data_IF_676601094402
#
_entry.id   IF_676601094402
#
_cell.length_a   1.000
_cell.length_b   1.000
_cell.length_c   1.000
_cell.angle_alpha   90.00
_cell.angle_beta   90.00
_cell.angle_gamma   90.00
#
_symmetry.space_group_name_H-M   'P 1'
#
loop_
_entity.id
_entity.type
_entity.pdbx_description
1 polymer ?
#
# COMPACT_ATOMS: atom_id res chain seq x y z
N UNK A 1 23.98 -10.15 23.79
CA UNK A 1 24.21 -10.24 22.52
C UNK A 1 22.38 -10.58 21.86
N UNK A 2 22.08 -11.23 21.95
CA UNK A 2 20.66 -12.71 21.43
C UNK A 2 19.31 -11.70 22.53
N UNK A 3 20.15 -11.14 23.36
CA UNK A 3 18.66 -10.85 24.63
C UNK A 3 18.13 -9.18 24.14
N UNK A 4 19.24 -8.27 23.38
CA UNK A 4 18.68 -7.29 22.49
C UNK A 4 18.25 -7.41 21.29
N UNK A 5 18.02 -8.31 20.94
CA UNK A 5 17.60 -8.75 19.44
C UNK A 5 15.86 -9.12 20.02
N UNK A 6 16.10 -9.85 21.00
CA UNK A 6 14.70 -10.45 21.43
C UNK A 6 13.89 -8.98 22.09
N UNK A 7 14.54 -7.96 22.88
CA UNK A 7 13.61 -6.92 23.31
C UNK A 7 13.25 -5.81 22.12
N UNK A 8 14.22 -6.07 21.20
CA UNK A 8 13.83 -5.00 20.26
C UNK A 8 12.17 -5.83 19.04
N UNK A 9 12.39 -7.40 19.46
CA UNK A 9 11.67 -7.62 18.36
C UNK A 9 10.22 -7.63 19.08
N UNK A 10 10.25 -7.46 20.38
CA UNK A 10 8.84 -7.26 21.60
C UNK A 10 8.54 -5.86 21.04
N UNK A 11 9.61 -4.96 21.26
CA UNK A 11 8.96 -3.34 20.85
C UNK A 11 7.94 -3.29 19.84
N UNK A 12 8.77 -4.25 18.67
CA UNK A 12 8.09 -4.15 17.05
C UNK A 12 6.75 -4.99 16.76
N UNK A 13 6.96 -5.51 17.89
CA UNK A 13 5.55 -6.63 18.37
C UNK A 13 4.57 -5.93 18.59
N UNK A 14 5.21 -5.34 19.90
CA UNK A 14 4.26 -4.55 20.82
C UNK A 14 3.71 -2.92 19.84
N UNK A 15 4.06 -2.44 19.25
CA UNK A 15 3.67 -1.67 17.67
C UNK A 15 3.01 -1.75 17.00
N UNK A 16 3.18 -3.45 16.64
CA UNK A 16 2.67 -4.12 15.32
C UNK A 16 0.62 -4.53 15.99
N UNK A 17 1.08 -5.25 17.57
CA UNK A 17 0.10 -4.94 18.69
C UNK A 17 -1.09 -3.84 18.56
N UNK A 18 -0.18 -2.89 19.06
CA UNK A 18 -0.46 -1.85 19.13
C UNK A 18 -1.21 -1.29 17.64
N UNK A 19 -1.14 -1.59 16.93
CA UNK A 19 -1.13 -0.73 15.16
C UNK A 19 -2.83 -2.14 14.97
N UNK A 20 -2.82 -3.38 15.42
CA UNK A 20 -3.66 -3.95 15.19
C UNK A 20 -4.64 -4.17 16.75
N UNK A 21 -4.84 -3.57 17.82
CA UNK A 21 -5.42 -3.04 19.13
C UNK A 21 -5.84 -1.73 18.13
N UNK A 22 -5.47 -0.88 17.23
CA UNK A 22 -5.93 0.17 16.96
C UNK A 22 -6.79 -0.02 15.86
N UNK A 23 -6.19 -1.00 14.63
CA UNK A 23 -7.20 -1.17 13.70
C UNK A 23 -8.49 -2.16 14.41
N UNK A 24 -8.62 -2.66 15.41
CA UNK A 24 -9.56 -2.94 15.67
C UNK A 24 -10.15 -1.14 16.88
N UNK A 25 -10.02 -0.31 16.88
CA UNK A 25 -10.69 0.85 17.33
C UNK A 25 -10.75 1.59 15.94
N UNK A 26 -9.61 1.33 14.89
CA UNK A 26 -10.07 2.17 13.87
C UNK A 26 -10.90 1.01 13.04
N UNK A 27 -12.10 1.24 13.57
CA UNK A 27 -13.54 0.88 12.57
C UNK A 27 -13.57 2.43 12.81
N UNK A 28 -13.00 2.40 10.93
CA UNK A 28 -12.99 4.43 11.14
C UNK A 28 -14.51 4.41 11.18
N UNK A 29 -14.74 5.41 11.70
CA UNK A 29 -16.67 6.54 11.67
C UNK A 29 -16.66 5.87 10.37
N UNK A 30 -17.20 5.14 9.55
CA UNK A 30 -17.98 5.42 8.93
C UNK A 30 -18.82 6.32 9.04
N UNK A 31 -19.40 7.27 8.56
CA UNK A 31 -20.31 8.42 8.24
C UNK A 31 -21.39 8.08 8.58
N UNK A 32 -22.29 7.96 9.77
CA UNK A 32 -23.60 7.64 9.83
C UNK A 32 -25.01 7.10 9.02
N UNK A 33 -24.79 7.62 7.85
CA UNK A 33 -25.31 7.97 6.59
C UNK A 33 -25.71 6.67 6.43
N UNK A 34 -25.23 5.86 5.87
CA UNK A 34 -25.00 4.62 5.56
C UNK A 34 -24.70 2.98 6.18
N UNK A 35 -25.82 3.35 7.13
CA UNK A 35 -26.15 1.73 7.96
C UNK A 35 -27.68 1.63 8.19
N UNK A 36 -28.62 1.02 7.37
CA UNK A 36 -29.64 0.58 7.77
C UNK A 36 -29.51 -0.84 7.87
N UNK A 37 -30.32 -1.33 8.70
CA UNK A 37 -29.81 -2.41 9.13
C UNK A 37 -30.78 -3.63 8.51
N UNK A 38 -30.04 -5.00 8.90
CA UNK A 38 -30.42 -5.89 8.40
C UNK A 38 -31.77 -6.55 9.01
N UNK A 39 -32.94 -6.36 8.09
CA UNK A 39 -33.86 -7.64 8.52
C UNK A 39 -33.91 -8.64 7.82
N UNK A 40 -33.57 -9.91 8.43
CA UNK A 40 -33.88 -11.20 7.72
C UNK A 40 -35.25 -11.42 7.62
N UNK A 41 -35.79 -11.45 6.72
CA UNK A 41 -37.23 -11.83 6.14
C UNK A 41 -37.33 -12.72 5.59
N UNK A 42 -37.17 -14.15 5.54
CA UNK A 42 -37.78 -15.16 4.75
C UNK A 42 -38.91 -15.20 3.86
N UNK A 43 -39.30 -14.82 2.84
CA UNK A 43 -39.93 -15.89 1.73
C UNK A 43 -39.65 -15.14 0.50
N UNK A 44 -39.94 -16.17 -0.58
CA UNK A 44 -40.23 -16.57 -1.90
C UNK A 44 -39.79 -15.56 -3.57
N UNK A 45 -39.68 -16.69 -4.08
CA UNK A 45 -38.82 -15.42 -5.42
C UNK A 45 -39.74 -15.32 -6.63
N UNK A 46 -40.76 -14.66 -6.38
CA UNK A 46 -41.57 -13.92 -7.80
C UNK A 46 -41.78 -12.36 -8.02
N UNK A 47 -41.45 -11.99 -7.16
CA UNK A 47 -41.97 -10.42 -7.77
C UNK A 47 -40.89 -9.13 -7.24
N UNK A 48 -39.87 -8.83 -8.21
CA UNK A 48 -38.85 -8.04 -7.63
C UNK A 48 -38.36 -7.64 -9.12
N UNK A 49 -39.12 -7.37 -9.98
CA UNK A 49 -38.84 -6.80 -11.16
C UNK A 49 -39.86 -5.32 -10.23
N UNK A 50 -39.04 -4.02 -10.22
CA UNK A 50 -39.23 -2.84 -9.76
C UNK A 50 -39.38 -2.23 -8.60
N UNK A 51 -38.78 -2.11 -7.73
CA UNK A 51 -38.53 -0.84 -7.14
C UNK A 51 -37.23 -0.47 -5.94
N UNK A 52 -35.67 0.01 -6.07
CA UNK A 52 -35.12 0.76 -5.16
C UNK A 52 -34.44 2.04 -5.83
N UNK A 53 -34.87 2.91 -5.09
CA UNK A 53 -34.38 4.52 -5.66
C UNK A 53 -32.54 4.25 -5.23
N UNK A 54 -32.12 4.95 -6.41
CA UNK A 54 -31.41 6.40 -6.37
C UNK A 54 -29.81 5.73 -5.88
N UNK A 55 -28.54 5.23 -6.83
CA UNK A 55 -27.80 5.34 -6.96
C UNK A 55 -27.35 4.76 -8.10
N UNK A 56 -26.36 5.52 -8.95
CA UNK A 56 -25.81 4.85 -9.98
C UNK A 56 -25.31 3.45 -10.17
N UNK A 57 -25.52 2.19 -10.81
CA UNK A 57 -24.62 1.38 -10.69
C UNK A 57 -23.36 1.17 -10.10
N UNK A 58 -22.40 1.20 -9.16
CA UNK A 58 -21.03 1.55 -9.31
C UNK A 58 -20.46 -0.16 -9.38
N UNK A 59 -19.75 0.12 -10.41
CA UNK A 59 -18.87 -0.72 -10.91
C UNK A 59 -18.37 -1.64 -9.96
N UNK A 60 -18.36 -1.57 -8.39
CA UNK A 60 -17.89 -2.00 -7.14
C UNK A 60 -18.53 -3.14 -6.73
N UNK A 61 -19.72 -3.18 -6.99
CA UNK A 61 -21.25 -3.78 -6.75
C UNK A 61 -21.55 -5.53 -7.57
N UNK A 62 -20.70 -5.43 -8.48
CA UNK A 62 -20.37 -6.42 -9.26
C UNK A 62 -20.95 -7.80 -8.79
N UNK A 63 -20.27 -8.07 -7.56
CA UNK A 63 -20.12 -9.20 -6.63
C UNK A 63 -21.64 -9.89 -6.19
N UNK A 64 -22.46 -8.81 -6.24
CA UNK A 64 -23.58 -8.97 -6.11
C UNK A 64 -24.94 -9.48 -6.68
N UNK A 65 -24.59 -9.19 -8.63
CA UNK A 65 -25.08 -9.86 -8.93
C UNK A 65 -25.11 -11.35 -9.08
N UNK A 66 -25.84 -11.82 -10.14
CA UNK A 66 -25.73 -13.55 -10.69
C UNK A 66 -25.15 -14.09 -11.49
N UNK A 67 -23.86 -15.11 -11.21
CA UNK A 67 -22.74 -14.70 -11.82
C UNK A 67 -23.22 -14.93 -13.77
N UNK A 68 -23.98 -15.77 -13.75
CA UNK A 68 -24.36 -15.53 -15.14
C UNK A 68 -24.29 -14.07 -15.79
N UNK A 69 -24.91 -12.56 -14.88
CA UNK A 69 -25.56 -12.13 -15.17
C UNK A 69 -24.41 -10.91 -15.68
N UNK A 70 -23.29 -11.05 -14.89
CA UNK A 70 -22.39 -10.09 -14.50
C UNK A 70 -21.54 -9.41 -15.73
N UNK A 71 -21.07 -10.41 -16.92
CA UNK A 71 -20.57 -10.41 -18.31
C UNK A 71 -22.01 -8.91 -18.41
N UNK A 72 -22.97 -9.02 -18.99
CA UNK A 72 -24.27 -8.13 -19.15
C UNK A 72 -23.99 -6.85 -18.76
N UNK A 73 -23.61 -7.10 -17.22
CA UNK A 73 -23.73 -5.64 -16.24
C UNK A 73 -22.97 -5.04 -16.77
N UNK A 74 -21.42 -5.21 -16.76
CA UNK A 74 -19.88 -4.98 -17.11
C UNK A 74 -20.28 -4.36 -18.19
N UNK A 75 -20.68 -4.74 -19.67
CA UNK A 75 -20.45 -3.95 -20.79
C UNK A 75 -21.45 -2.97 -20.65
N UNK A 76 -22.47 -3.05 -19.71
CA UNK A 76 -23.86 -1.54 -19.66
C UNK A 76 -23.44 -0.84 -19.08
N UNK A 77 -22.47 -1.18 -18.29
CA UNK A 77 -22.33 0.13 -16.67
C UNK A 77 -20.60 0.39 -16.47
N UNK A 78 -19.73 -0.21 -17.26
CA UNK A 78 -18.44 -0.25 -16.76
C UNK A 78 -17.19 -0.50 -17.82
N UNK A 79 -18.04 -0.58 -19.37
CA UNK A 79 -17.62 -0.16 -20.68
C UNK A 79 -16.78 1.34 -20.48
N UNK A 80 -16.81 2.30 -20.18
CA UNK A 80 -16.33 3.82 -20.16
C UNK A 80 -14.88 2.98 -19.36
N UNK A 81 -14.13 3.72 -19.85
CA UNK A 81 -13.01 3.70 -20.20
C UNK A 81 -12.36 4.85 -19.19
N UNK A 82 -12.26 4.39 -17.48
CA UNK A 82 -11.80 5.32 -16.60
C UNK A 82 -10.62 6.17 -17.06
N UNK A 83 -10.42 7.50 -17.11
CA UNK A 83 -9.69 7.88 -17.33
C UNK A 83 -7.89 7.49 -16.80
N UNK A 84 -7.35 6.84 -17.46
CA UNK A 84 -6.02 6.24 -17.29
C UNK A 84 -5.79 3.98 -17.53
N UNK A 85 -6.80 3.67 -17.84
CA UNK A 85 -7.05 2.48 -17.94
C UNK A 85 -6.80 2.54 -19.26
N UNK A 86 -5.44 1.49 -19.57
CA UNK A 86 -5.28 0.71 -20.68
C UNK A 86 -6.10 -0.27 -21.24
N UNK A 87 -7.01 -0.77 -20.37
CA UNK A 87 -7.42 -2.26 -20.58
C UNK A 87 -8.54 -2.06 -19.35
N UNK A 88 -10.11 -2.79 -20.62
CA UNK A 88 -10.93 -2.85 -19.99
C UNK A 88 -10.86 -4.11 -18.90
N UNK A 89 -10.35 -4.05 -17.43
CA UNK A 89 -9.95 -5.26 -16.65
C UNK A 89 -11.60 -6.08 -16.49
N UNK A 90 -12.47 -5.30 -15.78
CA UNK A 90 -13.73 -5.68 -15.53
C UNK A 90 -14.11 -6.88 -16.54
N UNK A 91 -14.26 -6.30 -18.23
CA UNK A 91 -14.63 -6.98 -19.62
C UNK A 91 -13.82 -8.63 -19.84
N UNK A 92 -12.36 -8.01 -19.50
CA UNK A 92 -11.82 -9.49 -20.04
C UNK A 92 -12.13 -9.93 -18.81
N UNK A 93 -12.21 -10.00 -17.02
CA UNK A 93 -12.10 -10.85 -16.46
C UNK A 93 -13.74 -11.77 -16.66
N UNK A 94 -14.66 -10.92 -16.76
CA UNK A 94 -16.03 -11.25 -15.86
C UNK A 94 -16.85 -11.85 -17.62
N UNK A 95 -16.69 -11.68 -18.78
CA UNK A 95 -17.11 -12.07 -19.37
C UNK A 95 -15.85 -12.96 -20.66
N UNK A 96 -14.69 -13.19 -20.69
CA UNK A 96 -14.15 -13.72 -21.17
C UNK A 96 -13.60 -15.14 -20.23
N UNK A 97 -13.15 -14.75 -19.25
CA UNK A 97 -12.81 -15.52 -17.92
C UNK A 97 -14.23 -16.60 -17.13
N UNK A 98 -15.61 -16.63 -17.46
CA UNK A 98 -16.42 -16.94 -17.03
C UNK A 98 -16.64 -18.46 -15.94
N UNK A 99 -15.53 -19.57 -17.54
CA UNK A 99 -16.14 -20.99 -17.02
C UNK A 99 -15.16 -21.18 -16.63
N UNK A 100 -13.54 -20.61 -16.46
CA UNK A 100 -12.52 -21.25 -15.81
C UNK A 100 -11.51 -20.23 -15.07
N UNK A 101 -12.36 -20.49 -13.64
CA UNK A 101 -12.21 -19.17 -12.82
C UNK A 101 -10.74 -19.17 -11.98
N UNK A 102 -10.03 -21.14 -11.65
CA UNK A 102 -8.96 -21.40 -11.93
C UNK A 102 -7.70 -21.37 -13.15
N UNK A 103 -8.42 -22.10 -13.65
CA UNK A 103 -7.19 -21.72 -15.03
C UNK A 103 -7.25 -20.14 -15.59
N UNK A 104 -7.73 -19.24 -15.17
CA UNK A 104 -7.65 -17.94 -15.64
C UNK A 104 -6.59 -17.10 -14.59
N UNK A 105 -6.19 -17.94 -13.34
CA UNK A 105 -5.54 -17.33 -12.43
C UNK A 105 -4.21 -17.39 -12.18
N UNK A 106 -4.15 -18.78 -13.23
CA UNK A 106 -2.57 -19.20 -13.46
C UNK A 106 -2.07 -18.23 -14.02
N UNK A 107 -2.72 -18.08 -15.44
CA UNK A 107 -1.41 -16.89 -16.18
C UNK A 107 -1.11 -15.46 -15.43
N UNK A 108 -1.91 -15.43 -14.52
CA UNK A 108 -1.99 -13.97 -14.16
C UNK A 108 -0.88 -13.65 -13.11
N UNK A 109 -1.07 -15.28 -12.01
CA UNK A 109 0.01 -15.51 -11.17
C UNK A 109 1.48 -15.66 -11.91
N UNK A 110 1.90 -16.18 -12.84
CA UNK A 110 2.73 -16.28 -13.36
C UNK A 110 3.26 -15.18 -14.34
N UNK A 111 2.20 -14.09 -14.95
CA UNK A 111 2.87 -13.24 -15.46
C UNK A 111 3.61 -12.15 -13.50
N UNK A 112 2.59 -12.12 -13.25
CA UNK A 112 2.98 -11.42 -11.54
C UNK A 112 4.21 -12.04 -10.86
N UNK A 113 4.91 -13.23 -11.49
CA UNK A 113 5.72 -13.55 -11.06
C UNK A 113 7.04 -13.04 -11.88
N UNK A 114 6.67 -13.28 -13.11
CA UNK A 114 7.64 -12.59 -14.01
C UNK A 114 8.09 -11.75 -13.83
N UNK A 115 6.80 -10.62 -13.30
CA UNK A 115 7.31 -9.29 -13.43
C UNK A 115 8.24 -8.97 -11.67
N UNK A 116 7.67 -9.83 -11.19
CA UNK A 116 8.83 -9.01 -9.86
C UNK A 116 9.72 -9.72 -10.01
N UNK A 117 10.01 -10.56 -10.66
CA UNK A 117 11.27 -11.55 -10.41
C UNK A 117 12.43 -10.43 -11.78
N UNK A 118 11.33 -9.92 -12.44
CA UNK A 118 12.62 -8.89 -13.69
C UNK A 118 12.92 -8.09 -12.82
N UNK A 119 12.07 -7.51 -12.17
CA UNK A 119 12.32 -5.99 -11.34
C UNK A 119 13.03 -6.26 -10.46
N UNK A 120 13.18 -7.30 -9.46
CA UNK A 120 14.26 -7.45 -8.65
C UNK A 120 15.43 -8.19 -9.35
N UNK A 121 15.43 -8.31 -10.55
CA UNK A 121 16.97 -8.91 -11.50
C UNK A 121 17.34 -7.48 -11.77
N UNK A 122 16.58 -7.00 -12.26
CA UNK A 122 16.72 -5.23 -13.41
C UNK A 122 17.01 -3.88 -11.92
N UNK A 123 17.14 -4.22 -10.79
CA UNK A 123 17.55 -3.48 -9.93
C UNK A 123 18.60 -4.07 -9.50
N UNK A 124 18.71 -5.15 -9.21
CA UNK A 124 19.98 -6.03 -8.57
C UNK A 124 21.40 -5.82 -9.73
N UNK A 125 21.21 -5.80 -10.89
CA UNK A 125 22.37 -6.05 -12.14
C UNK A 125 22.40 -4.49 -12.58
N UNK A 126 21.44 -3.49 -12.68
CA UNK A 126 21.43 -2.15 -13.74
C UNK A 126 21.52 -1.29 -12.67
N UNK A 127 20.16 -1.45 -11.78
CA UNK A 127 19.86 -0.26 -10.47
C UNK A 127 20.77 -0.19 -9.48
N UNK A 128 21.50 -0.82 -8.87
CA UNK A 128 21.97 -0.67 -7.84
C UNK A 128 23.88 0.04 -8.19
N UNK A 129 24.41 -1.04 -9.07
CA UNK A 129 25.44 -0.47 -9.37
C UNK A 129 25.59 0.38 -10.31
N UNK A 130 24.78 1.25 -11.03
CA UNK A 130 24.91 2.31 -11.55
C UNK A 130 24.67 4.11 -10.90
N UNK A 131 24.05 3.48 -9.72
CA UNK A 131 23.36 4.01 -8.33
C UNK A 131 25.02 4.96 -7.33
N UNK A 132 25.18 3.57 -7.43
CA UNK A 132 26.88 3.11 -6.72
C UNK A 132 28.05 4.34 -7.35
N UNK A 133 28.29 4.25 -8.52
CA UNK A 133 29.24 4.59 -9.64
C UNK A 133 28.65 6.52 -9.73
N UNK A 134 27.81 6.43 -9.81
CA UNK A 134 27.08 8.03 -9.38
C UNK A 134 27.26 8.31 -8.42
N UNK A 135 27.08 7.76 -7.23
CA UNK A 135 27.44 8.36 -5.60
C UNK A 135 28.90 8.86 -5.71
N UNK A 136 29.68 7.25 -5.98
CA UNK A 136 31.11 7.31 -5.84
C UNK A 136 32.00 8.52 -6.69
N UNK A 137 31.66 8.25 -8.13
CA UNK A 137 32.45 9.32 -8.74
C UNK A 137 32.19 10.58 -8.76
N UNK A 138 30.48 10.87 -9.00
CA UNK A 138 30.07 12.34 -9.09
C UNK A 138 30.19 12.97 -8.09
N UNK A 139 29.34 12.10 -7.18
CA UNK A 139 28.92 13.13 -5.52
C UNK A 139 29.95 12.88 -4.14
N UNK A 140 31.04 11.88 -4.88
CA UNK A 140 32.05 11.40 -3.56
C UNK A 140 31.30 11.37 -2.25
N UNK A 141 30.22 11.03 -2.49
CA UNK A 141 29.20 10.35 -1.50
C UNK A 141 30.27 9.11 -0.25
N UNK A 142 29.68 9.07 0.80
CA UNK A 142 29.97 7.96 1.17
C UNK A 142 29.27 6.38 1.26
N UNK A 143 29.32 5.31 1.16
CA UNK A 143 28.29 4.45 0.59
C UNK A 143 27.23 4.27 1.52
N UNK A 144 26.87 4.50 2.10
CA UNK A 144 25.62 4.69 3.62
C UNK A 144 24.84 5.88 3.52
N UNK A 145 25.55 6.88 2.75
CA UNK A 145 24.77 8.01 2.46
C UNK A 145 24.18 8.01 1.34
N UNK A 146 24.59 6.91 0.40
CA UNK A 146 23.98 6.94 -0.85
C UNK A 146 23.04 5.56 -1.13
N UNK A 147 23.35 4.73 -0.19
CA UNK A 147 22.34 4.24 0.17
C UNK A 147 20.95 4.92 1.06
N UNK A 148 20.97 5.86 1.80
CA UNK A 148 19.60 6.24 2.42
C UNK A 148 19.33 7.11 1.27
N UNK A 149 20.00 7.85 0.65
CA UNK A 149 19.43 8.60 -0.42
C UNK A 149 18.93 8.56 -2.12
N UNK A 150 20.21 8.32 -2.55
CA UNK A 150 19.83 8.11 -4.11
C UNK A 150 19.35 6.57 -4.39
N UNK A 151 19.45 5.55 -3.42
CA UNK A 151 19.14 4.10 -3.88
C UNK A 151 17.49 4.22 -2.75
N UNK A 152 16.99 5.12 -1.89
CA UNK A 152 15.86 4.85 -1.54
C UNK A 152 14.66 5.79 -2.20
N UNK A 153 15.64 6.74 -2.53
CA UNK A 153 14.91 7.68 -3.61
C UNK A 153 14.54 6.87 -4.86
N UNK A 154 15.11 6.17 -5.81
CA UNK A 154 15.05 5.11 -6.90
C UNK A 154 13.85 4.00 -6.84
N UNK A 155 13.79 3.89 -5.73
CA UNK A 155 12.93 2.88 -5.39
C UNK A 155 11.57 3.19 -4.88
N UNK A 156 11.28 4.28 -3.93
CA UNK A 156 10.50 5.60 -3.34
C UNK A 156 9.95 5.94 -5.07
N UNK A 157 10.22 6.56 -5.79
CA UNK A 157 9.91 7.42 -6.80
C UNK A 157 9.05 6.44 -7.66
N UNK A 158 8.60 5.23 -7.99
CA UNK A 158 7.43 4.96 -8.56
C UNK A 158 6.29 4.73 -7.78
N UNK A 159 6.60 4.19 -6.44
CA UNK A 159 5.44 4.74 -5.60
C UNK A 159 4.42 6.28 -5.15
N UNK A 160 5.85 7.35 -5.43
CA UNK A 160 4.86 8.80 -5.36
C UNK A 160 4.13 8.77 -6.65
N UNK A 161 4.52 8.44 -7.58
CA UNK A 161 3.43 8.61 -8.67
C UNK A 161 2.39 7.86 -8.77
N UNK A 162 2.79 6.65 -8.24
CA UNK A 162 0.79 5.61 -7.92
C UNK A 162 0.15 6.57 -7.41
N UNK A 163 0.94 6.85 -6.11
CA UNK A 163 0.11 7.53 -5.17
C UNK A 163 -0.63 9.04 -6.10
N UNK A 164 0.25 9.65 -6.28
CA UNK A 164 -0.03 10.96 -7.24
C UNK A 164 -1.28 10.77 -7.93
N UNK A 165 -0.94 9.89 -8.60
CA UNK A 165 -2.47 9.05 -9.78
C UNK A 165 -3.68 8.90 -8.63
N UNK A 166 -3.56 8.49 -7.63
CA UNK A 166 -4.89 7.40 -7.20
C UNK A 166 -5.08 8.92 -6.20
N UNK A 167 -4.44 10.10 -5.86
CA UNK A 167 -4.94 10.96 -5.30
C UNK A 167 -5.46 12.22 -6.08
N UNK A 168 -5.18 11.86 -7.27
CA UNK A 168 -5.82 12.95 -8.77
C UNK A 168 -7.52 12.09 -8.72
N UNK A 169 -7.17 11.08 -8.79
CA UNK A 169 -8.68 10.29 -9.04
C UNK A 169 -9.31 10.35 -7.74
N UNK A 170 -9.12 10.74 -6.46
CA UNK A 170 -10.05 11.00 -5.24
C UNK A 170 -9.37 9.68 -4.41
N UNK A 171 -8.76 8.83 -4.71
CA UNK A 171 -9.11 7.68 -4.09
C UNK A 171 -8.00 8.26 -2.93
N UNK A 172 -7.96 8.89 -2.27
CA UNK A 172 -6.93 9.49 -0.86
C UNK A 172 -7.04 8.36 0.10
N UNK A 173 -7.45 7.71 0.91
CA UNK A 173 -7.49 6.45 1.32
C UNK A 173 -7.15 5.30 0.64
N UNK A 174 -7.01 5.19 -0.33
CA UNK A 174 -6.61 4.13 -1.00
C UNK A 174 -5.07 4.25 -1.28
N UNK A 175 -4.57 5.57 -1.23
CA UNK A 175 -3.42 6.15 -1.13
C UNK A 175 -2.69 5.98 -0.33
N UNK A 176 -3.21 6.59 0.75
CA UNK A 176 -2.82 6.46 2.35
C UNK A 176 -2.16 4.96 2.80
N UNK A 177 -3.58 4.39 2.99
CA UNK A 177 -3.39 3.09 3.43
C UNK A 177 -2.07 1.62 2.37
N UNK A 178 -1.62 1.93 1.17
CA UNK A 178 -1.02 1.58 0.36
C UNK A 178 0.25 1.91 0.70
N UNK A 179 0.91 3.38 0.81
CA UNK A 179 2.04 3.50 2.00
C UNK A 179 1.99 3.16 3.13
N UNK A 180 1.51 3.56 3.91
CA UNK A 180 1.58 2.64 5.22
C UNK A 180 1.56 0.84 4.63
N UNK A 181 0.94 0.40 4.57
CA UNK A 181 0.83 -0.69 4.19
C UNK A 181 2.58 -1.57 3.68
N UNK A 182 2.86 -0.86 2.64
CA UNK A 182 4.30 -0.76 2.31
C UNK A 182 5.47 -0.68 3.70
N UNK A 183 5.38 0.71 4.20
CA UNK A 183 6.57 1.15 4.91
C UNK A 183 6.10 -0.24 6.38
N UNK A 184 5.64 -0.63 6.53
CA UNK A 184 4.86 -1.69 7.98
C UNK A 184 5.57 -3.06 6.69
N UNK A 185 5.61 -3.45 5.85
CA UNK A 185 5.99 -4.91 5.18
C UNK A 185 7.28 -4.73 4.82
N UNK A 186 7.80 -3.84 4.50
CA UNK A 186 9.36 -3.08 4.64
C UNK A 186 10.17 -3.59 5.67
N UNK A 187 9.63 -2.57 6.73
CA UNK A 187 10.29 -2.63 8.52
C UNK A 187 10.04 -4.18 9.18
N UNK A 188 8.81 -4.99 8.76
CA UNK A 188 8.54 -6.53 9.44
C UNK A 188 9.47 -7.01 8.58
N UNK A 189 8.60 -7.40 7.71
CA UNK A 189 9.15 -8.88 6.66
C UNK A 189 10.58 -9.08 6.26
N UNK A 190 10.69 -7.35 5.49
CA UNK A 190 11.94 -7.44 4.88
C UNK A 190 13.14 -7.69 5.98
N UNK A 191 13.36 -6.14 6.61
CA UNK A 191 14.36 -6.08 7.98
C UNK A 191 14.24 -7.62 8.61
N UNK A 192 13.15 -8.04 9.12
CA UNK A 192 13.25 -9.70 9.12
C UNK A 192 13.99 -10.71 8.69
N UNK A 193 13.70 -10.58 7.66
CA UNK A 193 14.30 -11.72 7.05
C UNK A 193 15.96 -11.44 6.56
N UNK A 194 15.75 -9.97 6.57
CA UNK A 194 17.55 -9.88 6.06
C UNK A 194 18.46 -10.38 7.46
N UNK A 195 18.41 -10.04 8.82
CA UNK A 195 18.42 -10.03 9.82
C UNK A 195 18.49 -11.83 10.38
N UNK A 196 18.08 -12.42 9.61
CA UNK A 196 17.67 -13.89 9.93
C UNK A 196 18.51 -14.55 9.15
N UNK A 197 19.06 -13.99 7.79
CA UNK A 197 19.97 -14.40 6.54
C UNK A 197 21.31 -14.39 6.67
N UNK A 198 21.18 -13.16 6.84
CA UNK A 198 22.93 -12.44 7.17
C UNK A 198 22.68 -11.34 8.57
N UNK A 199 23.00 -11.72 9.40
CA UNK A 199 23.54 -10.68 10.64
C UNK A 199 24.13 -10.14 10.86
N UNK A 200 24.12 -8.59 10.42
CA UNK A 200 24.90 -7.52 10.44
C UNK A 200 25.46 -7.02 11.80
N UNK A 201 26.10 -6.24 12.36
CA UNK A 201 26.36 -5.41 13.31
C UNK A 201 26.11 -3.94 12.92
N UNK A 202 25.08 -3.28 13.34
CA UNK A 202 24.74 -1.95 13.44
C UNK A 202 25.35 -0.75 14.38
N UNK A 203 25.75 0.17 14.45
CA UNK A 203 26.51 1.07 15.27
C UNK A 203 24.97 1.39 16.18
N UNK A 204 24.46 1.27 17.42
CA UNK A 204 23.74 1.30 18.13
C UNK A 204 23.34 3.05 17.98
N UNK A 205 24.36 4.63 17.23
CA UNK A 205 23.75 5.08 16.89
C UNK A 205 22.80 5.58 16.12
N UNK A 206 23.29 4.92 14.91
CA UNK A 206 22.47 5.09 13.70
C UNK A 206 21.13 4.73 13.97
N UNK A 207 21.15 2.98 14.40
CA UNK A 207 19.93 2.43 14.68
C UNK A 207 19.21 3.18 15.30
N UNK A 208 19.44 3.89 16.65
CA UNK A 208 18.60 4.71 18.01
C UNK A 208 18.25 5.82 16.82
N UNK A 209 19.25 6.04 16.44
CA UNK A 209 18.77 7.68 15.27
C UNK A 209 17.48 7.26 14.59
N UNK A 210 17.75 6.55 13.54
CA UNK A 210 16.68 6.02 12.72
C UNK A 210 15.80 5.30 13.10
N UNK A 211 15.62 4.81 14.23
CA UNK A 211 14.45 4.28 14.86
C UNK A 211 13.55 5.28 15.44
N UNK A 212 14.18 6.37 16.12
CA UNK A 212 13.32 7.34 16.44
C UNK A 212 12.86 8.30 15.52
N UNK A 213 13.58 8.73 14.73
CA UNK A 213 12.35 9.26 13.65
C UNK A 213 11.62 8.83 12.89
N UNK A 214 11.58 7.31 12.89
CA UNK A 214 10.51 6.55 12.31
C UNK A 214 9.55 6.69 13.30
N UNK A 215 9.50 6.54 14.54
CA UNK A 215 8.32 6.72 15.54
C UNK A 215 7.63 7.94 15.15
N UNK A 216 8.70 8.94 15.25
CA UNK A 216 8.04 10.46 15.24
C UNK A 216 7.06 10.52 14.15
N UNK A 217 7.65 9.79 12.41
CA UNK A 217 6.71 9.98 11.90
C UNK A 217 5.43 9.03 11.98
N UNK A 218 5.54 7.94 12.35
CA UNK A 218 4.35 7.03 12.78
C UNK A 218 3.50 7.70 13.49
N UNK A 219 3.83 8.59 14.73
CA UNK A 219 2.62 9.15 15.90
C UNK A 219 2.34 10.03 15.02
N UNK A 220 2.82 10.90 14.47
CA UNK A 220 2.21 12.31 13.17
C UNK A 220 1.35 11.84 12.63
N UNK A 221 1.63 10.98 12.08
CA UNK A 221 0.65 10.26 10.41
C UNK A 221 -0.89 9.53 11.86
N UNK A 222 -0.62 8.83 13.09
CA UNK A 222 -1.95 8.21 13.68
C UNK A 222 -2.31 9.61 14.51
N UNK A 223 -1.90 10.37 14.77
CA UNK A 223 -2.57 11.53 15.35
C UNK A 223 -3.40 12.62 14.20
N UNK A 224 -2.80 12.36 12.55
CA UNK A 224 -3.58 13.24 11.83
C UNK A 224 -4.81 12.40 11.28
N UNK A 225 -4.78 10.94 11.57
CA UNK A 225 -5.85 9.88 11.16
C UNK A 225 -7.08 10.32 11.99
N UNK A 226 -6.33 10.35 13.40
CA UNK A 226 -7.20 10.66 14.71
C UNK A 226 -8.28 11.80 14.96
N UNK A 227 -7.52 13.16 14.04
CA UNK A 227 -8.18 13.96 13.75
C UNK A 227 -9.25 14.24 12.90
N UNK A 228 -9.09 12.93 12.00
CA UNK A 228 -10.07 12.62 10.85
C UNK A 228 -9.67 13.48 9.35
N UNK A 229 -8.93 14.27 9.36
CA UNK A 229 -8.42 15.31 8.72
C UNK A 229 -7.15 15.57 8.39
N UNK A 230 -6.65 15.79 7.31
CA UNK A 230 -4.88 15.83 6.90
C UNK A 230 -4.72 16.66 6.53
N UNK A 231 -5.13 17.87 7.58
CA UNK A 231 -4.88 19.66 7.75
C UNK A 231 -2.83 19.63 6.85
N UNK A 232 -3.06 20.78 6.26
CA UNK A 232 -2.02 21.10 5.50
C UNK A 232 -0.55 21.60 6.67
N UNK A 233 -1.23 21.65 8.18
CA UNK A 233 0.33 21.31 8.88
C UNK A 233 0.79 20.52 9.00
N UNK A 234 0.01 19.08 8.91
CA UNK A 234 0.71 18.00 9.04
C UNK A 234 1.46 17.43 8.34
N UNK A 235 1.00 17.94 6.82
CA UNK A 235 1.97 17.39 5.69
C UNK A 235 3.33 18.74 5.73
N UNK A 236 3.59 19.52 6.22
CA UNK A 236 4.66 20.56 6.21
C UNK A 236 5.05 20.06 7.75
N UNK A 237 4.55 19.53 8.68
CA UNK A 237 5.34 18.66 9.69
C UNK A 237 6.16 17.44 9.16
N UNK A 238 5.51 17.12 8.46
CA UNK A 238 6.05 15.81 7.81
C UNK A 238 7.35 15.79 7.19
N UNK A 239 7.30 17.09 5.89
CA UNK A 239 8.24 17.14 5.22
C UNK A 239 9.32 17.61 6.27
N UNK A 240 9.05 18.63 6.64
CA UNK A 240 10.29 19.07 8.03
C UNK A 240 11.15 17.90 8.74
N UNK A 241 10.42 17.50 9.62
CA UNK A 241 10.63 15.82 9.79
C UNK A 241 11.65 14.91 8.52
N UNK A 242 11.37 15.15 7.97
CA UNK A 242 12.14 14.78 6.57
C UNK A 242 13.47 15.30 6.47
N UNK A 243 12.97 16.71 5.95
CA UNK A 243 14.35 17.27 5.70
C UNK A 243 15.54 17.16 7.20
N UNK A 244 14.92 17.72 7.97
CA UNK A 244 15.31 17.59 9.74
C UNK A 244 16.37 15.87 9.58
N UNK A 245 15.82 15.17 8.94
CA UNK A 245 16.44 13.86 9.09
C UNK A 245 17.24 13.50 8.26
N UNK A 246 17.24 14.32 6.89
CA UNK A 246 18.50 14.05 5.70
C UNK A 246 19.34 15.17 5.94
N UNK A 247 19.22 16.46 6.47
CA UNK A 247 20.13 17.20 7.54
C UNK A 247 20.91 16.86 8.81
N UNK A 248 20.46 15.86 9.57
CA UNK A 248 21.14 14.92 10.03
C UNK A 248 21.75 13.91 9.67
N UNK A 249 21.79 13.25 8.48
CA UNK A 249 22.19 12.26 7.96
C UNK A 249 23.66 12.28 7.24
N UNK A 250 23.13 13.42 6.70
CA UNK A 250 24.62 13.88 5.55
C UNK A 250 25.80 14.25 6.86
#
# INVERSE_FOLDING_TARGET
MVKIQIKQLHVFLLLSLLSTVLSNQVNVSADPSVIHPLSFDVLNPINRLSLSNHSEPTCNNIHQIQKSDRCQFVRDNCSTREEGSLINYYSLYYCHFQSFSLLAILPIICILLVLFISLGYTALEYLCPNLHTIAKAHLKMPDNLAGLTILAFGNGAPDIFGTFEAMKSGLINLAISELLGASLFISTCVIGCIAIVKPFRVPQYLFVRDTIMYITVYVIITMAIFWGSLESMFCVALVLVYVAFVAFAL
#
